data_IF_241528674982
#
_entry.id   IF_241528674982
#
_cell.length_a   1.000
_cell.length_b   1.000
_cell.length_c   1.000
_cell.angle_alpha   90.00
_cell.angle_beta   90.00
_cell.angle_gamma   90.00
#
_symmetry.space_group_name_H-M   'P 1'
#
loop_
_entity.id
_entity.type
_entity.pdbx_description
1 polymer ?
#
# COMPACT_ATOMS: atom_id res chain seq x y z
N UNK A 1 11.32 -8.51 2.32
CA UNK A 1 10.92 -9.66 1.17
C UNK A 1 11.84 -9.14 -0.37
N UNK A 2 12.25 -9.90 -1.47
CA UNK A 2 13.16 -9.92 -2.14
C UNK A 2 12.39 -9.30 -3.76
N UNK A 3 12.72 -7.95 -4.47
CA UNK A 3 11.84 -7.38 -5.14
C UNK A 3 11.86 -7.83 -6.33
N UNK A 4 12.73 -9.16 -6.47
CA UNK A 4 11.88 -10.14 -7.90
C UNK A 4 10.59 -10.48 -7.54
N UNK A 5 10.56 -11.13 -6.22
CA UNK A 5 9.18 -11.99 -6.00
C UNK A 5 7.97 -11.15 -5.83
N UNK A 6 8.66 -10.06 -5.12
CA UNK A 6 7.17 -8.60 -5.18
C UNK A 6 7.47 -8.86 -6.72
N UNK A 7 7.75 -8.60 -7.63
CA UNK A 7 7.13 -8.01 -9.20
C UNK A 7 6.83 -9.41 -9.89
N UNK A 8 7.20 -10.48 -9.53
CA UNK A 8 6.78 -11.54 -10.09
C UNK A 8 5.73 -12.04 -9.38
N UNK A 9 5.00 -11.68 -8.34
CA UNK A 9 3.75 -11.65 -7.72
C UNK A 9 2.78 -10.59 -8.00
N UNK A 10 3.07 -9.55 -8.52
CA UNK A 10 2.31 -8.37 -9.05
C UNK A 10 2.01 -8.56 -10.58
N UNK A 11 2.72 -9.34 -11.49
CA UNK A 11 2.20 -10.02 -12.50
C UNK A 11 1.25 -11.31 -12.72
N UNK A 12 1.43 -11.67 -11.56
CA UNK A 12 0.42 -12.85 -11.69
C UNK A 12 -1.14 -12.36 -11.27
N UNK A 13 -1.48 -11.15 -11.00
CA UNK A 13 -3.17 -10.88 -10.51
C UNK A 13 -3.25 -10.35 -12.05
N UNK A 14 -4.74 -10.58 -12.70
CA UNK A 14 -5.86 -10.17 -12.92
C UNK A 14 -6.20 -8.64 -12.93
N UNK A 15 -5.29 -7.90 -12.71
CA UNK A 15 -5.55 -6.23 -12.50
C UNK A 15 -6.15 -5.73 -13.40
N UNK A 16 -6.79 -5.93 -14.57
CA UNK A 16 -7.75 -5.40 -15.85
C UNK A 16 -8.80 -6.05 -15.21
N UNK A 17 -9.26 -6.99 -14.11
CA UNK A 17 -10.55 -7.27 -13.71
C UNK A 17 -10.45 -6.67 -12.62
N UNK A 18 -9.90 -5.62 -11.71
CA UNK A 18 -9.94 -4.87 -10.36
C UNK A 18 -10.18 -3.48 -10.75
N UNK A 19 -11.10 -2.39 -9.94
CA UNK A 19 -11.23 -1.35 -10.40
C UNK A 19 -10.47 -0.30 -8.86
N UNK A 20 -9.99 0.54 -9.51
CA UNK A 20 -9.84 2.01 -9.56
C UNK A 20 -10.50 3.37 -9.40
N UNK A 21 -10.13 4.82 -9.05
CA UNK A 21 -11.00 5.97 -9.18
C UNK A 21 -11.18 6.04 -10.34
N UNK A 22 -10.37 5.09 -11.47
CA UNK A 22 -10.35 5.73 -12.58
C UNK A 22 -11.05 4.83 -13.31
N UNK A 23 -11.17 3.52 -13.10
CA UNK A 23 -11.94 2.16 -13.62
C UNK A 23 -10.90 1.06 -13.68
N UNK A 24 -10.23 0.25 -14.51
CA UNK A 24 -9.39 -0.80 -14.61
C UNK A 24 -8.66 -0.40 -14.18
N UNK A 25 -7.68 -1.10 -12.83
CA UNK A 25 -6.71 -1.15 -12.53
C UNK A 25 -5.40 -1.78 -13.14
N UNK A 26 -5.60 -2.08 -14.55
CA UNK A 26 -4.48 -2.64 -15.25
C UNK A 26 -2.69 -1.76 -15.72
N UNK A 27 -3.16 -0.59 -14.81
CA UNK A 27 -2.11 0.49 -14.72
C UNK A 27 -0.99 0.56 -13.52
N UNK A 28 -2.00 -0.25 -12.73
CA UNK A 28 -1.20 -0.14 -11.28
C UNK A 28 0.28 -1.17 -11.37
N UNK A 29 0.21 -2.08 -12.11
CA UNK A 29 1.40 -2.76 -11.90
C UNK A 29 2.24 -2.27 -12.47
N UNK A 30 2.49 -1.09 -13.92
CA UNK A 30 4.09 -0.49 -14.14
C UNK A 30 3.98 0.96 -12.89
N UNK A 31 2.89 1.81 -12.67
CA UNK A 31 2.88 2.90 -11.12
C UNK A 31 3.82 1.90 -10.30
N UNK A 32 3.51 0.59 -9.52
CA UNK A 32 4.27 0.02 -8.49
C UNK A 32 5.72 -0.06 -8.96
N UNK A 33 5.79 -0.44 -10.12
CA UNK A 33 7.78 -0.93 -10.96
C UNK A 33 8.44 0.57 -10.85
N UNK A 34 7.22 1.98 -11.19
CA UNK A 34 8.24 3.09 -11.42
C UNK A 34 8.88 3.54 -10.07
N UNK A 35 7.81 3.38 -8.70
CA UNK A 35 8.72 3.56 -7.11
C UNK A 35 9.95 3.43 -7.33
N UNK A 36 10.46 1.80 -8.02
CA UNK A 36 11.64 1.64 -7.75
C UNK A 36 12.95 2.19 -9.21
N UNK A 37 12.25 3.10 -9.84
CA UNK A 37 12.76 3.75 -11.15
C UNK A 37 14.06 4.60 -10.48
N UNK A 38 15.50 5.01 -11.02
CA UNK A 38 16.22 5.69 -10.65
C UNK A 38 16.19 6.96 -11.32
N UNK A 39 15.37 7.24 -12.12
CA UNK A 39 14.53 8.72 -12.40
C UNK A 39 13.61 9.15 -11.04
N UNK A 40 13.85 10.40 -10.56
CA UNK A 40 13.13 10.77 -9.38
C UNK A 40 11.86 11.54 -10.27
N UNK A 41 11.85 12.19 -11.73
CA UNK A 41 10.43 12.39 -12.09
C UNK A 41 9.43 10.91 -11.95
N UNK A 42 10.15 9.91 -12.58
CA UNK A 42 9.26 8.96 -12.95
C UNK A 42 8.88 7.93 -11.83
N UNK A 43 9.85 8.28 -10.55
CA UNK A 43 8.77 7.80 -8.76
C UNK A 43 8.13 9.06 -8.50
N UNK A 44 8.49 10.31 -8.50
CA UNK A 44 7.37 11.32 -8.25
C UNK A 44 5.83 11.05 -9.02
N UNK A 45 6.06 11.02 -10.13
CA UNK A 45 4.48 10.49 -11.06
C UNK A 45 4.08 9.18 -10.44
N UNK A 46 4.60 8.53 -10.73
CA UNK A 46 4.13 6.97 -9.67
C UNK A 46 3.59 7.22 -8.69
N UNK A 47 4.04 8.02 -7.77
CA UNK A 47 3.77 8.04 -6.03
C UNK A 47 2.38 8.85 -6.33
N UNK A 48 2.50 10.05 -7.44
CA UNK A 48 1.17 10.70 -7.24
C UNK A 48 -0.26 10.12 -8.09
N UNK A 49 0.04 9.55 -9.05
CA UNK A 49 -1.07 8.28 -9.81
C UNK A 49 -1.46 7.27 -8.55
N UNK A 50 -0.85 6.67 -8.10
CA UNK A 50 -0.72 5.68 -7.06
C UNK A 50 -1.59 6.20 -5.89
N UNK A 51 -1.58 7.52 -5.19
CA UNK A 51 -2.56 8.36 -5.08
C UNK A 51 -3.76 8.66 -5.08
N UNK A 52 -3.55 9.30 -6.26
CA UNK A 52 -4.90 8.96 -7.08
C UNK A 52 -4.96 8.01 -7.75
N UNK A 53 -5.18 7.31 -7.81
CA UNK A 53 -5.97 6.07 -8.16
C UNK A 53 -6.48 5.13 -7.20
N UNK A 54 -5.47 4.14 -6.56
CA UNK A 54 -6.25 3.34 -5.58
C UNK A 54 -6.07 4.31 -4.17
N UNK A 55 -6.03 5.35 -3.74
CA UNK A 55 -6.59 5.76 -2.28
C UNK A 55 -7.11 7.33 -2.63
N UNK A 56 -7.81 7.56 -3.39
CA UNK A 56 -8.01 8.94 -4.39
C UNK A 56 -9.27 9.44 -2.93
N UNK A 57 -8.34 10.55 -2.60
CA UNK A 57 -9.28 11.67 -1.30
C UNK A 57 -9.99 10.82 0.04
N UNK A 58 -8.91 9.89 -0.02
CA UNK A 58 -9.42 8.95 1.17
C UNK A 58 -10.15 7.54 0.92
N UNK A 59 -10.92 7.14 -0.55
CA UNK A 59 -11.35 6.63 -0.53
C UNK A 59 -10.57 5.44 -1.02
N UNK A 60 -11.31 4.12 -0.69
CA UNK A 60 -10.70 2.57 -1.76
C UNK A 60 -11.85 1.92 -2.07
N UNK A 61 -10.74 0.93 -3.13
CA UNK A 61 -10.97 0.36 -4.15
C UNK A 61 -10.53 -1.03 -4.20
N UNK A 62 -11.24 -1.74 -4.90
CA UNK A 62 -10.91 -3.31 -4.40
C UNK A 62 -8.91 -3.41 -4.94
N UNK A 63 -8.77 -2.42 -6.30
CA UNK A 63 -7.22 -2.30 -6.31
C UNK A 63 -6.73 -2.06 -5.25
N UNK A 64 -7.21 -1.26 -4.26
CA UNK A 64 -6.56 -0.68 -3.44
C UNK A 64 -5.76 -1.91 -2.06
N UNK A 65 -7.05 -2.79 -1.97
CA UNK A 65 -6.28 -4.18 -0.70
C UNK A 65 -5.56 -5.29 -1.86
N UNK A 66 -5.94 -5.31 -3.51
CA UNK A 66 -5.03 -5.82 -3.33
C UNK A 66 -3.39 -5.23 -3.99
N UNK A 67 -3.07 -4.45 -3.65
CA UNK A 67 -2.13 -3.81 -3.67
C UNK A 67 -1.40 -3.09 -2.34
N UNK A 68 -1.87 -3.97 -1.28
CA UNK A 68 -1.17 -3.46 -0.42
C UNK A 68 0.02 -3.98 0.13
N UNK A 69 0.24 -5.69 -0.51
CA UNK A 69 1.17 -6.82 -0.04
C UNK A 69 2.43 -6.18 -0.66
N UNK A 70 2.36 -5.54 -2.23
CA UNK A 70 3.19 -5.23 -2.93
C UNK A 70 3.97 -3.74 -2.38
N UNK A 71 2.88 -2.57 -1.94
CA UNK A 71 3.05 -1.35 -0.85
C UNK A 71 4.20 -2.23 0.06
N UNK A 72 3.48 -2.99 0.97
CA UNK A 72 4.28 -3.18 1.89
C UNK A 72 5.91 -4.15 1.71
N UNK A 73 5.61 -4.37 0.53
CA UNK A 73 6.92 -5.54 0.12
C UNK A 73 8.25 -4.66 -0.86
N UNK A 74 7.60 -3.75 -0.87
CA UNK A 74 8.43 -2.59 -1.13
C UNK A 74 9.27 -1.42 -0.63
N UNK A 75 8.43 -0.88 0.26
CA UNK A 75 8.73 -0.13 1.88
C UNK A 75 9.64 -0.95 2.35
N UNK A 76 9.43 -2.63 2.49
CA UNK A 76 10.11 -3.39 2.98
C UNK A 76 11.65 -3.65 2.95
N UNK A 77 11.84 -3.35 1.34
CA UNK A 77 13.05 -3.40 0.24
C UNK A 77 13.75 -1.89 0.03
N UNK A 78 13.11 -1.06 1.19
CA UNK A 78 13.89 0.18 1.16
C UNK A 78 13.28 0.74 -0.26
N UNK A 79 12.26 0.54 -0.86
CA UNK A 79 11.93 1.50 -2.28
C UNK A 79 10.73 2.42 -1.32
N UNK A 80 10.82 3.38 -1.59
CA UNK A 80 10.12 4.82 -1.16
C UNK A 80 9.66 4.22 -0.09
N UNK A 81 10.31 4.22 1.12
CA UNK A 81 9.84 3.11 2.43
C UNK A 81 8.63 4.06 3.61
N UNK A 82 9.01 5.45 3.43
CA UNK A 82 8.38 6.70 3.99
C UNK A 82 6.48 6.95 3.55
N UNK A 83 7.27 7.22 2.22
CA UNK A 83 5.94 7.63 1.26
C UNK A 83 4.67 6.31 1.03
N UNK A 84 5.40 5.02 1.43
CA UNK A 84 4.64 3.63 1.40
C UNK A 84 3.74 3.65 2.65
N UNK A 85 4.70 3.67 3.59
CA UNK A 85 4.12 3.55 4.66
C UNK A 85 3.27 4.51 5.58
N UNK A 86 3.43 6.22 4.86
CA UNK A 86 2.16 6.80 4.93
C UNK A 86 0.80 6.46 3.86
N UNK A 87 0.88 6.16 2.63
CA UNK A 87 0.05 5.47 1.66
C UNK A 87 -0.57 4.09 2.77
N UNK A 88 0.16 3.62 3.21
CA UNK A 88 -0.71 1.65 4.19
C UNK A 88 -1.27 2.11 5.17
N UNK A 89 -0.92 3.51 5.82
CA UNK A 89 -1.49 3.93 6.98
C UNK A 89 -2.89 4.72 6.92
N UNK A 90 -3.01 5.79 5.11
CA UNK A 90 -4.12 5.98 5.09
C UNK A 90 -5.10 4.71 4.75
N UNK A 91 -5.11 4.01 3.79
CA UNK A 91 -5.69 2.23 3.57
C UNK A 91 -6.14 1.86 4.90
N UNK A 92 -5.22 2.14 5.51
CA UNK A 92 -5.63 1.21 7.23
C UNK A 92 -6.93 1.93 8.24
N UNK A 93 -6.67 3.44 7.89
CA UNK A 93 -7.50 4.24 8.02
C UNK A 93 -8.93 4.35 8.13
N UNK A 94 -9.01 4.45 6.20
CA UNK A 94 -10.04 4.50 5.68
C UNK A 94 -11.43 3.49 5.96
N UNK A 95 -12.72 3.66 5.67
CA UNK A 95 -13.92 3.22 6.21
C UNK A 95 -14.11 2.58 4.89
N UNK A 96 -13.61 1.46 4.97
CA UNK A 96 -14.05 0.19 3.64
C UNK A 96 -15.81 0.06 3.35
N UNK A 97 -16.83 0.74 3.41
CA UNK A 97 -18.04 0.81 3.48
C UNK A 97 -18.40 1.02 1.73
N UNK A 98 -18.09 0.23 0.79
CA UNK A 98 -18.91 0.01 0.04
C UNK A 98 -19.65 -0.83 -0.25
N UNK A 99 -21.08 -0.43 -0.86
CA UNK A 99 -21.99 -1.63 -1.34
C UNK A 99 -21.98 -2.38 -1.68
N UNK A 100 -22.15 -3.86 -1.00
CA UNK A 100 -22.02 -5.27 -1.22
C UNK A 100 -20.58 -6.08 -1.05
N UNK A 101 -19.73 -4.86 -0.78
CA UNK A 101 -18.33 -5.53 -0.15
C UNK A 101 -17.73 -5.75 1.01
N UNK A 102 -17.54 -6.71 2.15
CA UNK A 102 -17.44 -6.90 3.22
C UNK A 102 -16.68 -5.74 3.72
N UNK A 103 -16.95 -4.83 4.56
CA UNK A 103 -16.69 -3.23 5.14
C UNK A 103 -15.44 -4.53 5.85
N UNK A 104 -14.22 -3.42 5.52
CA UNK A 104 -12.45 -3.78 6.25
C UNK A 104 -11.51 -4.63 5.25
N UNK A 105 -11.97 -4.74 4.52
CA UNK A 105 -10.87 -5.76 3.42
C UNK A 105 -9.25 -4.59 3.14
N UNK A 106 -9.85 -3.59 2.99
CA UNK A 106 -8.36 -3.26 2.73
C UNK A 106 -7.28 -3.01 4.35
N UNK A 107 -8.41 -2.22 5.14
CA UNK A 107 -7.58 -2.79 6.51
C UNK A 107 -7.14 -4.25 6.82
N UNK A 108 -8.10 -5.12 6.82
CA UNK A 108 -7.29 -6.20 6.64
C UNK A 108 -6.49 -6.56 5.81
N UNK A 109 -5.79 -6.59 4.85
CA UNK A 109 -5.21 -6.69 3.82
C UNK A 109 -4.09 -6.13 4.43
N UNK A 110 -3.65 -4.81 5.23
CA UNK A 110 -2.65 -3.76 5.65
C UNK A 110 -2.25 -4.88 7.22
N UNK A 111 -3.30 -5.39 7.88
CA UNK A 111 -2.81 -6.35 9.12
C UNK A 111 -1.88 -8.05 8.72
N UNK A 112 -2.65 -8.23 7.60
CA UNK A 112 -1.72 -9.14 7.14
C UNK A 112 0.02 -8.71 7.07
N UNK A 113 0.09 -7.58 6.68
CA UNK A 113 1.27 -6.91 5.92
C UNK A 113 1.96 -6.52 7.92
N UNK A 114 1.52 -6.79 8.57
CA UNK A 114 2.36 -6.12 10.11
C UNK A 114 3.84 -6.44 9.97
N UNK A 115 3.88 -7.97 9.83
CA UNK A 115 5.29 -8.22 9.97
C UNK A 115 6.22 -7.60 8.71
N UNK A 116 5.60 -6.92 8.41
CA UNK A 116 6.70 -5.86 7.22
C UNK A 116 7.04 -4.51 7.77
N UNK A 117 5.64 -4.22 8.15
CA UNK A 117 5.50 -2.71 8.53
C UNK A 117 6.11 -2.57 10.23
N UNK A 118 6.05 -3.53 10.70
CA UNK A 118 6.55 -3.62 12.51
C UNK A 118 7.72 -3.28 12.39
N UNK A 119 9.16 -3.77 11.78
CA UNK A 119 10.33 -3.59 12.03
C UNK A 119 10.88 -2.33 11.83
N UNK A 120 10.01 -1.34 11.34
CA UNK A 120 10.08 0.35 10.58
C UNK A 120 9.84 0.83 12.22
N UNK A 121 9.14 0.49 13.48
CA UNK A 121 8.77 1.28 14.36
C UNK A 121 10.03 1.15 15.30
N UNK A 122 11.06 0.42 14.75
CA UNK A 122 12.81 0.59 15.33
C UNK A 122 13.61 1.51 14.44
N UNK A 123 13.04 1.75 13.67
CA UNK A 123 13.88 2.68 12.02
C UNK A 123 14.52 3.57 13.25
N UNK A 124 15.80 3.82 12.85
CA UNK A 124 16.77 4.91 13.46
C UNK A 124 16.14 6.26 12.95
N UNK A 125 15.47 6.27 11.64
CA UNK A 125 14.71 7.40 10.68
C UNK A 125 13.57 7.94 11.90
N UNK A 126 13.20 8.79 12.50
CA UNK A 126 12.12 8.92 12.94
C UNK A 126 10.68 9.47 12.13
N UNK A 127 10.91 9.78 11.28
CA UNK A 127 10.20 9.60 9.87
C UNK A 127 9.60 8.17 9.49
N UNK A 128 9.82 7.63 9.38
CA UNK A 128 9.97 5.87 8.51
C UNK A 128 9.29 5.35 10.08
N UNK A 129 9.86 5.49 11.44
CA UNK A 129 9.27 5.06 12.17
C UNK A 129 7.80 5.87 13.13
N UNK A 130 7.93 6.86 12.81
CA UNK A 130 6.67 7.86 12.78
C UNK A 130 5.35 6.96 11.66
N UNK A 131 5.78 6.53 10.58
CA UNK A 131 5.16 6.38 9.46
C UNK A 131 4.30 4.80 10.04
N UNK A 132 5.36 4.07 10.01
CA UNK A 132 5.20 2.64 10.75
C UNK A 132 4.31 2.74 12.08
N UNK A 133 4.26 3.78 13.15
CA UNK A 133 3.89 3.57 14.00
C UNK A 133 2.08 4.00 13.91
N UNK A 134 2.00 4.70 13.22
CA UNK A 134 0.25 5.49 12.72
C UNK A 134 0.07 4.46 12.16
N UNK A 135 0.78 3.78 11.10
CA UNK A 135 -0.16 3.18 9.67
C UNK A 135 -0.23 1.67 10.67
N UNK A 136 0.57 1.24 11.89
CA UNK A 136 0.37 0.02 12.52
C UNK A 136 -0.72 0.02 13.24
N UNK A 137 -1.15 1.42 14.36
CA UNK A 137 -1.93 1.72 14.80
C UNK A 137 -3.75 1.89 14.41
N UNK A 138 -3.81 2.02 13.23
CA UNK A 138 -4.35 2.50 12.04
C UNK A 138 -5.27 1.05 12.23
N UNK A 139 -4.53 -0.48 12.34
CA UNK A 139 -5.17 -1.41 11.92
C UNK A 139 -6.24 -1.44 12.83
N UNK A 140 -6.23 -0.94 14.03
CA UNK A 140 -7.18 -1.78 15.24
C UNK A 140 -6.61 -2.58 16.24
N UNK A 141 -5.17 -3.14 15.48
CA UNK A 141 -4.62 -4.36 16.78
C UNK A 141 -4.45 -3.82 17.82
N UNK A 142 -4.91 -3.59 18.92
CA UNK A 142 -5.19 -3.75 19.98
C UNK A 142 -5.80 -4.88 20.27
N UNK A 143 -5.18 -5.98 20.72
CA UNK A 143 -5.24 -7.26 21.26
C UNK A 143 -5.73 -6.89 22.91
N UNK A 144 -7.09 -6.94 23.49
CA UNK A 144 -7.37 -7.09 24.51
C UNK A 144 -6.42 -7.54 25.67
N UNK A 145 -5.50 -7.03 26.44
CA UNK A 145 -4.57 -7.57 27.44
C UNK A 145 -5.91 -8.33 28.51
#
# INVERSE_FOLDING_TARGET
MDLVQVFTDLDAQPWAEFEHAYGSAEDVPALLRGLASEDEEEVSSALGELYGSIFHQGSVYEATARAVPYLAGLAAAGVQSFELLLLLGGIAESEDERDGEAAGGCRAAVIAQLPLILPFVEADDARLRQAAVWAAARTGAAEPV
#
